data_IF_208390724304
#
_entry.id   IF_208390724304
#
_cell.length_a   1.000
_cell.length_b   1.000
_cell.length_c   1.000
_cell.angle_alpha   90.00
_cell.angle_beta   90.00
_cell.angle_gamma   90.00
#
_symmetry.space_group_name_H-M   'P 1'
#
loop_
_entity.id
_entity.type
_entity.pdbx_description
1 polymer ?
#
# COMPACT_ATOMS: atom_id res chain seq x y z
N UNK A 1 3.21 31.66 -12.93
CA UNK A 1 2.68 30.12 -13.10
C UNK A 1 1.37 30.01 -12.39
N UNK A 2 0.17 30.03 -12.74
CA UNK A 2 -1.06 29.60 -11.94
C UNK A 2 -1.27 28.09 -11.90
N UNK A 3 -1.51 27.47 -10.73
CA UNK A 3 -2.13 26.12 -10.25
C UNK A 3 -3.38 25.82 -10.29
N UNK A 4 -3.96 25.22 -11.48
CA UNK A 4 -5.77 24.73 -11.26
C UNK A 4 -6.18 23.71 -10.70
N UNK A 5 -4.97 22.47 -10.81
CA UNK A 5 -5.57 21.32 -10.29
C UNK A 5 -4.05 20.96 -9.37
N UNK A 6 -4.64 19.85 -7.94
CA UNK A 6 -4.07 19.97 -7.14
C UNK A 6 -3.85 18.11 -7.01
N UNK A 7 -3.39 17.18 -7.24
CA UNK A 7 -3.62 15.77 -6.94
C UNK A 7 -2.58 15.41 -5.87
N UNK A 8 -2.97 14.72 -4.37
CA UNK A 8 -2.58 13.87 -3.60
C UNK A 8 -2.38 12.68 -4.03
N UNK A 9 -1.17 12.01 -3.78
CA UNK A 9 -0.99 10.45 -3.10
C UNK A 9 -1.97 10.78 -1.96
N UNK A 10 -2.19 9.06 -1.51
CA UNK A 10 -2.94 8.92 -0.55
C UNK A 10 -1.51 8.19 0.41
N UNK A 11 -1.31 7.11 0.29
CA UNK A 11 -0.38 6.13 1.21
C UNK A 11 1.36 7.18 1.49
N UNK A 12 1.83 7.12 2.78
CA UNK A 12 2.57 8.10 2.27
C UNK A 12 2.58 9.73 2.27
N UNK A 13 1.35 10.45 2.08
CA UNK A 13 1.40 11.91 1.31
C UNK A 13 -0.11 12.12 2.32
N UNK A 14 -1.22 11.53 2.69
CA UNK A 14 -1.99 11.90 3.45
C UNK A 14 -2.81 10.86 4.61
N UNK A 15 -1.94 10.03 4.35
CA UNK A 15 -2.57 8.63 5.48
C UNK A 15 -0.41 8.16 5.47
N UNK A 16 -0.11 7.55 6.57
CA UNK A 16 0.89 6.46 7.08
C UNK A 16 0.26 5.58 6.68
N UNK A 17 0.71 5.24 5.38
CA UNK A 17 0.84 3.85 4.80
C UNK A 17 1.88 2.88 4.66
N UNK A 18 2.00 1.73 5.87
CA UNK A 18 2.93 0.96 5.78
C UNK A 18 3.15 -0.62 5.96
N UNK A 19 2.83 -1.50 4.71
CA UNK A 19 2.57 -3.15 4.68
C UNK A 19 3.35 -3.32 6.42
N UNK A 20 4.06 -3.46 6.87
CA UNK A 20 4.93 -3.95 7.62
C UNK A 20 3.87 -3.61 9.07
N UNK A 21 3.14 -2.71 8.64
CA UNK A 21 2.37 -2.81 10.37
C UNK A 21 0.91 -3.91 10.08
N UNK A 22 0.95 -4.74 9.33
CA UNK A 22 0.03 -6.21 8.80
C UNK A 22 0.97 -7.08 9.08
N UNK A 23 2.19 -6.87 8.28
CA UNK A 23 2.97 -8.57 8.41
C UNK A 23 4.01 -8.44 9.39
N UNK A 24 4.30 -7.73 10.35
CA UNK A 24 4.93 -7.59 11.65
C UNK A 24 3.99 -8.19 12.62
N UNK A 25 3.02 -8.55 12.14
CA UNK A 25 1.59 -9.56 13.34
C UNK A 25 1.85 -11.15 12.49
N UNK A 26 2.20 -11.33 11.52
CA UNK A 26 2.04 -12.12 10.84
C UNK A 26 3.11 -12.89 10.58
N UNK A 27 4.40 -13.11 10.73
CA UNK A 27 5.98 -12.82 10.42
C UNK A 27 6.79 -13.27 11.74
N UNK A 28 6.67 -14.53 12.29
CA UNK A 28 7.76 -14.48 13.22
C UNK A 28 9.26 -14.52 12.92
N UNK A 29 9.76 -14.19 11.99
CA UNK A 29 11.38 -13.57 11.49
C UNK A 29 10.98 -12.58 11.05
N UNK A 30 11.57 -11.40 11.18
CA UNK A 30 11.46 -10.12 9.95
C UNK A 30 12.58 -10.22 8.89
N UNK A 31 13.61 -11.50 8.33
CA UNK A 31 14.31 -11.21 7.26
C UNK A 31 13.37 -11.81 6.00
N UNK A 32 12.43 -12.96 6.74
CA UNK A 32 11.72 -13.83 5.90
C UNK A 32 10.35 -12.16 5.73
N UNK A 33 9.82 -11.86 6.28
CA UNK A 33 8.72 -10.87 5.82
C UNK A 33 9.58 -9.81 5.11
N UNK A 34 10.46 -9.16 5.35
CA UNK A 34 11.29 -8.27 4.62
C UNK A 34 11.37 -8.81 3.09
N UNK A 35 11.81 -9.79 2.84
CA UNK A 35 11.98 -10.59 1.79
C UNK A 35 10.78 -10.94 0.87
N UNK A 36 9.29 -11.09 2.08
CA UNK A 36 8.03 -11.05 1.15
C UNK A 36 7.92 -9.49 0.44
N UNK A 37 7.95 -8.70 1.86
CA UNK A 37 7.13 -7.42 1.06
C UNK A 37 8.28 -6.59 -0.02
N UNK A 38 9.82 -7.32 -0.51
CA UNK A 38 10.51 -6.70 -1.21
C UNK A 38 10.68 -7.31 -2.82
N UNK A 39 10.00 -8.82 -2.73
CA UNK A 39 10.26 -9.46 -3.90
C UNK A 39 9.13 -10.29 -4.04
N UNK A 40 8.34 -10.25 -3.59
CA UNK A 40 6.49 -11.14 -3.25
C UNK A 40 5.96 -9.88 -3.60
N UNK A 41 5.19 -9.49 -2.14
CA UNK A 41 4.55 -8.22 -2.79
C UNK A 41 5.23 -7.31 -2.73
N UNK A 42 6.00 -7.09 -3.75
CA UNK A 42 6.51 -5.76 -3.49
C UNK A 42 5.45 -4.47 -4.12
N UNK A 43 6.50 -3.03 -4.17
CA UNK A 43 6.04 -1.86 -4.16
C UNK A 43 5.88 -1.96 -5.40
N UNK A 44 6.51 -2.17 -6.85
CA UNK A 44 6.87 -2.28 -8.24
C UNK A 44 5.30 -3.39 -8.28
N UNK A 45 4.85 -4.81 -7.58
CA UNK A 45 3.73 -5.20 -7.87
C UNK A 45 2.70 -4.00 -7.46
N UNK A 46 2.31 -3.97 -6.29
CA UNK A 46 1.24 -3.12 -5.86
C UNK A 46 1.19 -1.83 -7.01
N UNK A 47 1.91 -1.18 -7.09
CA UNK A 47 2.11 -0.16 -8.27
C UNK A 47 1.35 -0.68 -9.72
N UNK A 48 1.82 -1.31 -10.04
CA UNK A 48 0.49 -2.50 -11.26
C UNK A 48 -1.01 -2.11 -11.07
N UNK A 49 -1.37 -2.49 -9.57
CA UNK A 49 -2.87 -1.99 -9.56
C UNK A 49 -3.12 -0.59 -9.33
N UNK A 50 -2.31 0.14 -8.70
CA UNK A 50 -2.40 1.60 -8.75
C UNK A 50 -2.33 2.43 -10.38
N UNK A 51 -1.60 1.62 -10.88
CA UNK A 51 -1.58 2.15 -12.86
C UNK A 51 -2.87 1.55 -13.55
N UNK A 52 -3.97 0.58 -12.54
CA UNK A 52 -5.00 0.38 -13.32
C UNK A 52 -5.26 -1.71 -13.66
N UNK A 53 -4.97 -2.46 -12.87
CA UNK A 53 -4.36 -3.77 -12.86
C UNK A 53 -5.53 -4.13 -11.66
N UNK A 54 -6.64 -4.78 -11.33
CA UNK A 54 -8.04 -4.82 -10.75
C UNK A 54 -6.98 -6.11 -9.23
N UNK A 55 -7.17 -5.64 -8.04
CA UNK A 55 -7.05 -6.19 -7.02
C UNK A 55 -7.01 -7.62 -7.08
N UNK A 56 -8.37 -8.22 -7.60
CA UNK A 56 -8.12 -9.42 -7.76
C UNK A 56 -7.17 -10.64 -8.84
N UNK A 57 -7.05 -9.85 -9.80
CA UNK A 57 -6.41 -10.27 -10.85
C UNK A 57 -5.07 -10.52 -10.28
N UNK A 58 -4.38 -9.47 -9.80
CA UNK A 58 -2.53 -8.90 -9.33
C UNK A 58 -2.36 -9.93 -8.02
N UNK A 59 -3.57 -10.35 -7.48
CA UNK A 59 -3.70 -11.10 -6.42
C UNK A 59 -3.54 -12.78 -7.05
N UNK A 60 -4.42 -12.77 -7.97
CA UNK A 60 -4.64 -14.14 -8.51
C UNK A 60 -3.37 -14.59 -9.16
N UNK A 61 -2.53 -13.58 -9.61
CA UNK A 61 -1.02 -13.89 -10.70
C UNK A 61 -0.31 -14.13 -9.65
N UNK A 62 0.01 -13.43 -8.20
CA UNK A 62 0.94 -13.08 -7.73
C UNK A 62 0.72 -14.74 -6.67
N UNK A 63 -0.38 -15.15 -6.32
CA UNK A 63 -0.28 -16.49 -5.67
C UNK A 63 -0.43 -17.91 -6.65
N UNK A 64 -0.47 -17.43 -7.93
CA UNK A 64 0.16 -18.99 -8.96
C UNK A 64 1.36 -18.52 -8.91
N UNK A 65 2.13 -17.36 -9.07
CA UNK A 65 3.26 -17.13 -8.72
C UNK A 65 4.19 -18.05 -7.78
N UNK A 66 3.91 -17.46 -6.88
CA UNK A 66 4.37 -17.46 -5.52
C UNK A 66 2.96 -18.78 -4.65
N UNK A 67 2.97 -20.02 -4.70
CA UNK A 67 1.86 -20.92 -4.42
C UNK A 67 1.67 -21.14 -2.82
N UNK A 68 3.42 -21.47 -1.96
CA UNK A 68 3.32 -21.50 -0.74
C UNK A 68 3.36 -19.79 0.30
N UNK A 69 2.85 -18.87 -0.62
CA UNK A 69 2.60 -17.77 0.04
C UNK A 69 1.67 -17.02 -0.41
N UNK A 70 0.31 -17.93 -0.88
CA UNK A 70 -0.93 -17.78 -1.14
C UNK A 70 -2.06 -17.11 -0.46
N UNK A 71 -1.58 -17.63 1.31
CA UNK A 71 -2.32 -17.07 2.17
C UNK A 71 -1.83 -15.44 2.62
N UNK A 72 -0.68 -15.55 3.03
CA UNK A 72 -0.19 -14.21 3.06
C UNK A 72 0.13 -13.27 1.80
N UNK A 73 -0.21 -13.36 0.61
CA UNK A 73 -0.36 -12.41 -0.82
C UNK A 73 -1.95 -12.39 -0.48
N UNK A 74 -3.06 -13.21 -0.12
CA UNK A 74 -4.43 -13.10 -0.17
C UNK A 74 -4.24 -12.11 0.89
N UNK A 75 -3.69 -11.57 2.37
CA UNK A 75 -3.97 -11.25 3.23
C UNK A 75 -3.92 -9.38 3.00
N UNK A 76 -2.83 -9.67 1.93
CA UNK A 76 -2.24 -7.94 1.11
C UNK A 76 -3.24 -7.14 1.26
N UNK A 77 -4.40 -7.48 0.43
CA UNK A 77 -5.75 -6.69 -0.08
C UNK A 77 -6.98 -6.72 0.76
N UNK A 78 -6.83 -8.25 1.70
CA UNK A 78 -8.10 -8.66 2.48
C UNK A 78 -7.87 -7.64 4.29
N UNK A 79 -6.48 -7.15 4.33
CA UNK A 79 -6.52 -6.69 5.29
C UNK A 79 -5.41 -5.59 5.30
N UNK A 80 -5.62 -4.21 4.25
CA UNK A 80 -5.00 -3.33 4.18
C UNK A 80 -5.20 -2.45 4.88
N UNK A 81 -6.28 -2.05 5.59
CA UNK A 81 -7.18 -1.08 6.21
C UNK A 81 -5.90 -1.19 7.38
N UNK A 82 -5.59 -2.53 8.21
CA UNK A 82 -4.36 -2.53 9.31
C UNK A 82 -2.86 -1.50 8.86
N UNK A 83 -2.83 -1.90 7.16
CA UNK A 83 -1.46 -1.55 7.07
C UNK A 83 -1.54 0.54 7.10
N UNK A 84 -2.56 1.09 7.46
CA UNK A 84 -2.91 2.53 7.59
C UNK A 84 -2.98 2.85 9.06
N UNK A 85 -1.97 3.49 9.60
CA UNK A 85 -1.97 4.18 10.94
C UNK A 85 -3.12 5.43 11.34
N UNK A 86 -3.10 5.98 10.45
CA UNK A 86 -3.42 7.67 10.97
C UNK A 86 -3.63 8.73 9.68
N UNK A 87 -3.95 9.27 9.51
CA UNK A 87 -3.40 10.66 8.73
C UNK A 87 -2.22 11.26 9.39
N UNK A 88 -1.09 12.01 7.81
CA UNK A 88 -0.12 12.66 8.28
C UNK A 88 -0.72 14.11 8.49
N UNK A 89 -0.85 14.69 9.60
CA UNK A 89 -1.04 16.51 10.18
C UNK A 89 -0.87 17.44 9.27
N UNK A 90 0.23 17.29 8.90
CA UNK A 90 0.83 18.04 8.65
C UNK A 90 0.50 18.23 7.31
N UNK A 91 0.53 17.18 6.36
CA UNK A 91 -0.32 17.50 5.10
C UNK A 91 -1.67 17.58 4.76
N UNK A 92 -2.71 16.97 5.61
CA UNK A 92 -3.81 17.03 5.35
C UNK A 92 -4.26 18.50 6.09
N UNK A 93 -4.17 19.02 6.69
CA UNK A 93 -4.13 20.39 7.17
C UNK A 93 -4.20 21.52 6.20
N UNK A 94 -3.18 21.16 4.89
CA UNK A 94 -3.03 22.04 3.57
C UNK A 94 -4.87 21.57 2.61
N UNK A 95 -5.04 20.40 2.60
CA UNK A 95 -6.17 19.74 1.89
C UNK A 95 -7.48 21.55 1.78
N UNK A 96 -8.13 21.80 3.08
CA UNK A 96 -8.45 23.05 3.06
C UNK A 96 -8.38 24.34 2.22
N UNK A 97 -7.37 24.31 2.92
CA UNK A 97 -6.41 26.17 2.51
C UNK A 97 -6.39 25.99 1.07
N UNK A 98 -5.77 24.39 0.16
CA UNK A 98 -5.32 25.12 -1.04
C UNK A 98 -6.64 24.34 -1.97
N UNK A 99 -8.26 24.02 -1.50
CA UNK A 99 -9.09 24.14 -1.89
C UNK A 99 -9.83 25.66 -2.40
N UNK A 100 -9.35 26.47 -1.52
CA UNK A 100 -9.72 28.12 -1.49
C UNK A 100 -8.84 28.70 -2.54
N UNK A 101 -7.90 28.13 -2.80
CA UNK A 101 -6.87 29.14 -3.93
C UNK A 101 -7.58 28.60 -5.54
#
# INVERSE_FOLDING_TARGET
MNIKNIVFDFGGVLVDWNPRYLYEQLFDDKEEMEYFLTHICSDAWNGQQDAGRSLTEGTRLLREQFPEHSAMIQRFYDNWEVMVKGDIPENTKLLPQLKQQ
#
